data_IF_315363388082
#
_entry.id   IF_315363388082
#
_cell.length_a   1.000
_cell.length_b   1.000
_cell.length_c   1.000
_cell.angle_alpha   90.00
_cell.angle_beta   90.00
_cell.angle_gamma   90.00
#
_symmetry.space_group_name_H-M   'P 1'
#
loop_
_entity.id
_entity.type
_entity.pdbx_description
1 polymer ?
#
# COMPACT_ATOMS: atom_id res chain seq x y z
N UNK A 1 -3.06 -13.84 13.89
CA UNK A 1 -2.71 -12.62 14.28
C UNK A 1 -3.46 -11.33 13.66
N UNK A 2 -2.81 -10.33 14.22
CA UNK A 2 -3.87 -9.19 14.46
C UNK A 2 -3.31 -8.61 12.75
N UNK A 3 -4.21 -8.16 12.03
CA UNK A 3 -3.89 -7.64 10.72
C UNK A 3 -4.53 -6.35 10.48
N UNK A 4 -3.48 -5.46 10.38
CA UNK A 4 -4.26 -4.28 9.77
C UNK A 4 -4.37 -4.54 7.97
N UNK A 5 -5.20 -3.53 7.29
CA UNK A 5 -5.20 -3.55 6.15
C UNK A 5 -5.53 -2.47 5.45
N UNK A 6 -5.04 -1.26 5.47
CA UNK A 6 -5.11 0.11 4.34
C UNK A 6 -5.53 -0.25 3.26
N UNK A 7 -6.94 0.41 2.99
CA UNK A 7 -7.78 -0.43 1.78
C UNK A 7 -8.28 -1.82 2.05
N UNK A 8 -8.67 -2.45 0.98
CA UNK A 8 -9.04 -3.65 1.23
C UNK A 8 -10.28 -4.20 0.29
N UNK A 9 -10.75 -3.06 -0.17
CA UNK A 9 -12.44 -2.55 -0.04
C UNK A 9 -12.87 -3.41 -1.72
N UNK A 10 -11.81 -3.07 -2.60
CA UNK A 10 -11.85 -2.79 -4.05
C UNK A 10 -10.65 -3.94 -4.76
N UNK A 11 -11.40 -4.31 -5.60
CA UNK A 11 -9.96 -4.48 -6.91
C UNK A 11 -9.55 -6.32 -6.20
N UNK A 12 -8.32 -6.58 -5.99
CA UNK A 12 -7.65 -7.57 -5.58
C UNK A 12 -7.53 -7.49 -4.16
N UNK A 13 -7.76 -6.41 -3.70
CA UNK A 13 -8.04 -6.10 -1.76
C UNK A 13 -8.83 -7.29 -1.88
N UNK A 14 -9.88 -6.79 -2.19
CA UNK A 14 -10.74 -8.25 -1.83
C UNK A 14 -10.64 -9.58 -1.64
N UNK A 15 -9.66 -10.33 -2.57
CA UNK A 15 -9.43 -11.18 -2.52
C UNK A 15 -8.63 -11.62 -1.82
N UNK A 16 -7.68 -10.31 -1.28
CA UNK A 16 -6.59 -10.81 -0.12
C UNK A 16 -7.23 -10.87 1.53
N UNK A 17 -8.33 -9.59 1.42
CA UNK A 17 -8.66 -9.50 2.66
C UNK A 17 -9.73 -11.37 3.24
N UNK A 18 -10.64 -11.49 2.11
CA UNK A 18 -10.97 -12.71 2.06
C UNK A 18 -9.84 -13.97 2.67
N UNK A 19 -8.80 -13.82 1.99
CA UNK A 19 -7.96 -15.29 1.97
C UNK A 19 -7.37 -14.79 3.62
N UNK A 20 -6.87 -13.56 4.11
CA UNK A 20 -6.88 -13.39 5.55
C UNK A 20 -7.71 -14.12 6.84
N UNK A 21 -8.82 -13.76 6.20
CA UNK A 21 -9.91 -14.18 7.22
C UNK A 21 -10.07 -15.49 6.65
N UNK A 22 -9.92 -16.32 6.07
CA UNK A 22 -9.85 -18.07 5.71
C UNK A 22 -8.69 -18.49 6.23
N UNK A 23 -7.85 -17.76 6.40
CA UNK A 23 -6.70 -18.42 7.15
C UNK A 23 -6.68 -18.15 8.62
N UNK A 24 -8.75 -17.66 9.13
CA UNK A 24 -8.12 -17.45 10.57
C UNK A 24 -7.43 -16.13 11.61
N UNK A 25 -6.90 -15.15 10.76
CA UNK A 25 -6.30 -13.43 11.07
C UNK A 25 -7.84 -13.04 11.41
N UNK A 26 -7.60 -12.07 12.76
CA UNK A 26 -8.14 -11.10 12.88
C UNK A 26 -7.82 -9.78 11.97
N UNK A 27 -8.78 -9.52 11.24
CA UNK A 27 -8.86 -8.58 10.22
C UNK A 27 -8.89 -7.25 10.31
N UNK A 28 -8.52 -5.82 10.55
CA UNK A 28 -9.05 -4.29 10.91
C UNK A 28 -8.62 -3.97 9.19
N UNK A 29 -10.08 -3.69 8.57
CA UNK A 29 -9.72 -2.82 7.38
C UNK A 29 -9.85 -1.27 8.21
N UNK A 30 -8.86 -0.08 7.50
CA UNK A 30 -8.99 0.74 7.62
C UNK A 30 -9.34 1.94 5.54
N UNK A 31 -10.54 2.34 6.19
CA UNK A 31 -11.08 2.69 4.63
C UNK A 31 -11.29 4.03 4.74
N UNK A 32 -11.93 5.13 4.02
CA UNK A 32 -13.15 5.91 4.12
C UNK A 32 -14.35 5.61 3.85
N UNK A 33 -14.82 4.70 4.37
CA UNK A 33 -16.21 3.94 4.37
C UNK A 33 -17.11 4.08 3.62
N UNK A 34 -16.37 4.80 2.36
CA UNK A 34 -17.60 5.37 1.16
C UNK A 34 -17.54 3.86 0.12
N UNK A 35 -17.11 2.96 0.08
CA UNK A 35 -17.48 1.69 -0.63
C UNK A 35 -17.83 0.70 0.43
N UNK A 36 -18.93 -0.11 -0.01
CA UNK A 36 -19.68 -1.15 0.65
C UNK A 36 -18.95 -2.11 0.36
N UNK A 37 -18.38 -3.14 1.70
CA UNK A 37 -17.91 -4.79 1.69
C UNK A 37 -18.85 -5.80 1.81
N UNK A 38 -18.77 -6.61 1.77
CA UNK A 38 -18.97 -8.23 1.73
C UNK A 38 -18.82 -8.70 3.17
N UNK A 39 -17.87 -8.47 3.67
CA UNK A 39 -16.94 -9.26 4.82
C UNK A 39 -18.02 -8.95 6.25
N UNK A 40 -19.07 -8.67 6.62
CA UNK A 40 -19.91 -8.75 7.71
C UNK A 40 -19.33 -8.27 8.77
N UNK A 41 -19.67 -8.72 10.09
CA UNK A 41 -18.58 -8.42 11.01
C UNK A 41 -17.00 -9.16 11.56
N UNK A 42 -16.89 -9.87 10.30
CA UNK A 42 -15.74 -10.71 10.15
C UNK A 42 -14.36 -9.64 10.52
N UNK A 43 -14.60 -8.42 10.29
CA UNK A 43 -13.88 -7.36 10.16
C UNK A 43 -14.42 -6.13 11.14
N UNK A 44 -13.10 -6.14 11.73
CA UNK A 44 -13.32 -4.79 12.54
C UNK A 44 -12.73 -3.21 11.31
N UNK A 45 -13.63 -2.44 11.60
CA UNK A 45 -13.37 -1.41 10.28
C UNK A 45 -12.63 0.14 11.61
N UNK A 46 -11.59 0.93 10.54
CA UNK A 46 -11.06 2.35 11.12
C UNK A 46 -11.57 2.83 9.75
N UNK A 47 -12.15 3.97 10.52
CA UNK A 47 -12.40 5.18 8.78
C UNK A 47 -11.14 6.42 9.13
N UNK A 48 -10.91 6.28 8.09
CA UNK A 48 -9.71 6.86 7.52
C UNK A 48 -9.27 8.16 6.21
N UNK A 49 -8.68 9.23 6.65
CA UNK A 49 -8.91 10.03 5.55
C UNK A 49 -7.29 9.62 4.72
N UNK A 50 -6.89 9.24 4.07
CA UNK A 50 -5.44 8.52 3.63
C UNK A 50 -4.64 9.60 3.17
N UNK A 51 -5.06 10.49 3.17
CA UNK A 51 -4.53 12.12 2.48
C UNK A 51 -3.95 13.37 3.14
N UNK A 52 -4.70 12.68 4.37
CA UNK A 52 -4.74 13.78 5.69
C UNK A 52 -3.97 13.36 6.75
N UNK A 53 -2.95 13.82 7.49
CA UNK A 53 -2.19 13.74 8.47
C UNK A 53 -2.84 13.46 9.85
N UNK A 54 -3.69 14.48 9.96
CA UNK A 54 -4.40 14.07 11.52
C UNK A 54 -5.44 12.84 11.24
N UNK A 55 -6.14 12.81 10.47
CA UNK A 55 -6.97 11.93 10.30
C UNK A 55 -6.49 10.26 10.60
N UNK A 56 -5.25 10.28 9.93
CA UNK A 56 -4.29 9.18 9.84
C UNK A 56 -3.74 8.76 11.60
N UNK A 57 -3.06 10.10 12.30
CA UNK A 57 -2.80 10.15 13.40
C UNK A 57 -4.25 9.89 14.57
N UNK A 58 -4.99 10.09 14.44
CA UNK A 58 -6.38 10.19 15.28
C UNK A 58 -6.52 8.55 15.37
N UNK A 59 -6.77 8.22 13.83
CA UNK A 59 -7.37 6.73 13.62
C UNK A 59 -6.10 5.60 14.00
N UNK A 60 -4.87 5.55 14.35
CA UNK A 60 -3.83 4.67 13.76
C UNK A 60 -3.42 5.11 15.26
N UNK A 61 -3.12 6.11 16.20
CA UNK A 61 -1.91 6.40 17.17
C UNK A 61 -2.31 5.34 18.50
N UNK A 62 -1.38 4.74 18.65
CA UNK A 62 -1.57 4.14 19.76
C UNK A 62 -2.26 2.53 19.85
N UNK A 63 -2.19 2.34 18.22
CA UNK A 63 -2.83 0.85 17.87
C UNK A 63 -1.67 -0.15 17.65
N UNK A 64 -1.64 -1.12 18.18
CA UNK A 64 -0.64 -2.08 17.77
C UNK A 64 -1.07 -3.39 16.88
N UNK A 65 -0.35 -3.66 15.62
CA UNK A 65 -0.98 -4.73 15.02
C UNK A 65 0.69 -5.67 14.50
N UNK A 66 0.26 -6.95 14.91
CA UNK A 66 1.37 -7.85 14.05
C UNK A 66 1.84 -7.52 11.92
N UNK A 67 0.88 -7.27 11.62
CA UNK A 67 1.33 -6.84 10.25
C UNK A 67 0.37 -6.04 9.74
N UNK A 68 1.07 -4.31 8.82
CA UNK A 68 -0.05 -3.58 8.74
C UNK A 68 0.66 -3.93 7.16
N UNK A 69 -0.54 -4.02 6.47
CA UNK A 69 -0.46 -4.50 4.64
C UNK A 69 -1.08 -2.83 4.21
N UNK A 70 -0.08 -1.90 3.63
CA UNK A 70 -0.72 -0.68 3.12
C UNK A 70 -0.87 -1.07 1.28
N UNK A 71 -2.23 -1.18 0.91
CA UNK A 71 -2.43 -1.33 -0.64
C UNK A 71 -2.61 0.33 -1.16
N UNK A 72 -2.42 1.01 -0.18
CA UNK A 72 -3.01 2.71 -1.00
C UNK A 72 -1.94 3.65 -0.92
N UNK A 73 -0.83 3.17 -0.24
CA UNK A 73 0.53 4.35 0.10
C UNK A 73 0.82 4.56 -1.76
N UNK A 74 0.96 5.79 -2.09
CA UNK A 74 1.10 6.10 -3.38
C UNK A 74 2.82 7.00 -2.83
N UNK A 75 2.89 7.51 -2.22
CA UNK A 75 3.83 8.50 -2.03
C UNK A 75 4.64 8.83 -0.87
N UNK A 76 5.53 9.68 -0.24
CA UNK A 76 6.54 9.44 0.42
C UNK A 76 5.97 9.78 2.02
N UNK A 77 4.59 10.79 2.13
CA UNK A 77 3.63 11.31 2.91
C UNK A 77 2.80 10.44 3.18
N UNK A 78 2.70 9.32 2.55
CA UNK A 78 1.57 8.03 2.68
C UNK A 78 2.16 7.33 3.42
N UNK A 79 3.59 7.14 3.37
CA UNK A 79 4.68 6.37 3.81
C UNK A 79 4.54 6.41 5.65
N UNK A 80 5.08 8.08 5.37
CA UNK A 80 5.49 8.74 7.12
C UNK A 80 4.41 8.25 7.92
N UNK A 81 3.02 8.81 7.11
CA UNK A 81 1.63 8.40 8.37
C UNK A 81 1.27 7.46 8.82
N UNK A 82 1.71 6.39 8.31
CA UNK A 82 1.57 4.75 8.76
C UNK A 82 2.86 4.31 9.87
N UNK A 83 3.99 5.05 9.38
CA UNK A 83 4.86 4.64 9.91
C UNK A 83 5.62 5.39 11.09
N UNK A 84 4.91 6.46 11.64
CA UNK A 84 4.76 7.64 12.45
C UNK A 84 3.90 7.27 13.61
N UNK A 85 3.18 6.92 13.26
CA UNK A 85 1.64 6.82 13.98
C UNK A 85 1.33 5.00 14.26
N UNK A 86 1.22 4.16 13.83
CA UNK A 86 1.51 2.91 13.68
C UNK A 86 2.20 2.24 14.48
N UNK A 87 1.94 1.08 15.22
CA UNK A 87 3.07 0.18 16.35
C UNK A 87 2.67 -0.95 15.63
N UNK A 88 3.58 -1.53 14.38
CA UNK A 88 3.75 -2.85 14.12
C UNK A 88 4.92 -3.88 14.03
N UNK A 89 4.45 -5.28 14.14
CA UNK A 89 5.93 -5.64 13.82
C UNK A 89 6.82 -6.41 12.54
N UNK A 90 6.09 -5.93 11.67
CA UNK A 90 5.75 -5.81 10.45
C UNK A 90 4.97 -4.87 9.05
N UNK A 91 5.49 -4.27 8.40
CA UNK A 91 5.06 -3.64 7.41
C UNK A 91 4.98 -3.79 5.85
N UNK A 92 4.50 -4.02 5.06
CA UNK A 92 4.54 -4.46 3.67
C UNK A 92 3.39 -3.52 3.22
N UNK A 93 4.63 -2.48 2.29
CA UNK A 93 4.19 -1.82 1.68
C UNK A 93 3.70 -2.21 -0.23
N UNK A 94 2.85 -1.93 -0.77
CA UNK A 94 2.35 -2.44 -2.17
C UNK A 94 3.21 -1.12 -2.74
N UNK A 95 4.12 -1.64 -3.52
CA UNK A 95 4.72 -0.44 -4.44
C UNK A 95 4.87 -1.42 -5.95
N UNK A 96 5.04 -0.71 -6.99
CA UNK A 96 5.05 -1.13 -8.62
C UNK A 96 6.64 -1.40 -8.77
N UNK A 97 6.57 -1.97 -9.99
CA UNK A 97 7.68 -1.98 -10.83
C UNK A 97 7.79 -0.97 -11.66
N UNK A 98 7.00 0.34 -11.83
CA UNK A 98 7.37 1.54 -11.82
C UNK A 98 8.17 2.20 -11.41
N UNK A 99 8.88 1.69 -10.00
CA UNK A 99 9.97 2.25 -9.35
C UNK A 99 11.62 2.19 -10.48
N UNK A 100 11.29 1.24 -11.07
CA UNK A 100 12.36 0.69 -11.78
C UNK A 100 13.25 1.89 -12.94
N UNK A 101 14.02 1.86 -12.89
CA UNK A 101 14.45 3.74 -13.88
C UNK A 101 15.81 3.11 -14.28
N UNK A 102 16.94 2.94 -15.43
CA UNK A 102 15.79 2.61 -16.51
C UNK A 102 15.39 1.39 -16.39
N UNK A 103 14.35 1.08 -16.87
CA UNK A 103 13.73 -0.36 -17.10
C UNK A 103 14.50 -1.50 -18.11
N UNK A 104 15.01 -2.60 -18.41
CA UNK A 104 15.56 -3.68 -18.83
C UNK A 104 14.41 -5.03 -19.15
N UNK A 105 15.28 -5.51 -19.68
CA UNK A 105 14.39 -6.80 -19.82
C UNK A 105 14.74 -8.31 -18.72
N UNK A 106 15.67 -7.84 -18.09
CA UNK A 106 16.31 -9.24 -17.14
C UNK A 106 16.50 -7.76 -15.33
N UNK A 107 15.48 -7.00 -15.54
CA UNK A 107 15.44 -5.92 -14.23
C UNK A 107 15.38 -6.79 -13.00
N UNK A 108 16.13 -6.76 -12.51
CA UNK A 108 16.48 -7.56 -10.90
C UNK A 108 16.14 -6.58 -9.63
N UNK A 109 15.70 -7.01 -8.72
CA UNK A 109 15.15 -6.10 -7.37
C UNK A 109 16.79 -5.00 -6.91
N UNK A 110 18.11 -5.76 -7.30
CA UNK A 110 19.22 -4.57 -7.40
C UNK A 110 19.55 -3.42 -7.74
N UNK A 111 18.54 -3.49 -9.24
CA UNK A 111 18.73 -2.32 -9.90
C UNK A 111 18.06 -1.42 -9.11
N UNK A 112 17.37 -1.26 -8.15
CA UNK A 112 16.75 -0.17 -7.66
C UNK A 112 17.64 0.23 -6.05
N UNK A 113 18.38 1.62 -6.10
CA UNK A 113 18.91 1.85 -5.08
C UNK A 113 18.09 2.93 -4.39
N UNK A 114 17.57 2.45 -3.27
CA UNK A 114 16.38 3.16 -2.59
C UNK A 114 17.84 4.08 -1.64
N UNK A 115 18.58 4.32 -1.40
CA UNK A 115 19.63 5.42 -0.57
C UNK A 115 20.39 6.17 -1.39
N UNK A 116 21.10 6.20 -2.14
CA UNK A 116 21.82 7.32 -3.09
C UNK A 116 20.91 8.13 -3.52
N UNK A 117 19.77 7.88 -3.58
CA UNK A 117 18.97 9.58 -4.67
C UNK A 117 18.49 9.61 -3.65
N UNK A 118 18.16 11.22 -4.28
CA UNK A 118 17.35 12.30 -3.92
C UNK A 118 15.58 11.95 -2.97
N UNK A 119 15.91 11.84 -1.69
CA UNK A 119 14.71 11.71 -1.17
C UNK A 119 14.05 13.56 -0.93
N UNK A 120 12.73 13.09 -1.19
CA UNK A 120 11.62 14.70 -0.77
C UNK A 120 10.24 13.88 -0.11
N UNK A 121 10.37 14.09 0.76
CA UNK A 121 8.76 14.51 1.46
C UNK A 121 7.68 14.80 0.60
N UNK A 122 6.87 14.28 -0.21
CA UNK A 122 5.91 14.86 -1.33
C UNK A 122 4.33 13.98 -0.82
N UNK A 123 3.31 14.61 -2.08
CA UNK A 123 2.51 14.31 -1.80
C UNK A 123 2.16 13.50 -3.45
N UNK A 124 0.75 12.84 -3.13
CA UNK A 124 0.28 12.15 -4.18
C UNK A 124 -0.02 13.12 -5.87
N UNK A 125 0.20 13.74 -5.98
CA UNK A 125 0.06 15.49 -7.21
C UNK A 125 1.18 15.99 -7.21
N UNK A 126 2.54 15.88 -6.54
CA UNK A 126 3.14 16.59 -6.44
C UNK A 126 4.49 16.19 -7.71
N UNK A 127 4.35 14.75 -8.28
CA UNK A 127 5.09 14.26 -8.91
C UNK A 127 4.28 13.13 -10.45
N UNK A 128 4.73 12.54 -11.17
CA UNK A 128 4.11 11.23 -11.85
C UNK A 128 4.21 10.11 -10.72
N UNK A 129 3.47 9.69 -11.10
CA UNK A 129 2.82 8.07 -10.29
C UNK A 129 3.89 7.34 -9.86
N UNK A 130 5.69 7.51 -10.93
CA UNK A 130 6.82 6.23 -10.89
C UNK A 130 7.04 7.16 -10.14
N UNK A 131 7.48 8.23 -9.66
CA UNK A 131 8.01 9.16 -9.24
C UNK A 131 7.79 8.92 -7.60
N UNK A 132 6.59 9.31 -7.20
CA UNK A 132 5.79 9.12 -6.09
C UNK A 132 6.31 8.12 -5.68
N UNK A 133 5.77 7.35 -6.49
CA UNK A 133 6.48 5.94 -5.50
C UNK A 133 7.35 5.37 -5.84
N UNK A 134 8.90 6.07 -6.55
CA UNK A 134 9.97 5.99 -5.83
C UNK A 134 10.36 6.55 -4.78
N UNK A 135 9.71 7.71 -4.37
CA UNK A 135 9.79 8.74 -3.04
C UNK A 135 9.26 8.14 -1.95
N UNK A 136 8.10 7.07 -2.20
CA UNK A 136 7.30 6.12 -1.16
C UNK A 136 8.62 5.19 -0.65
N UNK A 137 9.00 4.46 -1.56
CA UNK A 137 10.44 3.70 -0.98
C UNK A 137 11.74 3.97 -0.69
N UNK A 138 12.11 5.15 -1.27
CA UNK A 138 13.19 5.99 -0.65
C UNK A 138 12.79 6.55 0.92
N UNK A 139 11.54 7.05 1.20
CA UNK A 139 10.97 7.06 2.58
C UNK A 139 11.43 5.68 3.04
N UNK A 140 11.01 4.28 3.11
CA UNK A 140 11.41 3.30 3.64
C UNK A 140 12.98 3.22 3.97
N UNK A 141 14.10 3.17 2.50
CA UNK A 141 15.19 2.67 3.07
C UNK A 141 15.90 4.08 4.09
N UNK A 142 15.71 5.17 3.55
CA UNK A 142 16.45 6.79 3.77
C UNK A 142 15.84 6.88 5.61
N UNK A 143 14.55 6.44 5.57
CA UNK A 143 13.62 7.29 7.23
C UNK A 143 13.39 6.24 7.87
N UNK A 144 13.16 5.03 8.00
CA UNK A 144 12.84 3.70 8.19
C UNK A 144 13.61 2.77 8.29
N UNK A 145 15.48 2.72 8.17
CA UNK A 145 15.97 1.56 7.72
C UNK A 145 15.94 0.29 9.11
N UNK A 146 15.80 0.77 10.27
CA UNK A 146 15.35 -0.19 11.57
C UNK A 146 13.97 -1.00 12.01
N UNK A 147 13.17 -0.60 10.41
CA UNK A 147 11.66 -0.79 10.81
C UNK A 147 11.58 -2.03 9.91
N UNK A 148 10.89 -3.33 10.42
CA UNK A 148 10.85 -4.54 9.58
C UNK A 148 9.21 -4.17 8.70
N UNK A 149 10.07 -3.91 7.33
CA UNK A 149 9.35 -3.63 6.47
C UNK A 149 9.46 -4.45 5.04
N UNK A 150 8.52 -4.62 4.20
CA UNK A 150 8.71 -5.44 3.26
C UNK A 150 8.09 -4.45 1.75
N UNK A 151 8.54 -4.05 0.61
CA UNK A 151 7.92 -3.73 -0.49
C UNK A 151 7.58 -4.19 -1.53
N UNK A 152 6.30 -4.94 -1.54
CA UNK A 152 6.04 -5.90 -3.09
C UNK A 152 5.95 -4.70 -4.05
N UNK A 153 6.80 -5.19 -5.22
CA UNK A 153 6.67 -4.37 -6.74
C UNK A 153 5.75 -5.65 -7.36
N UNK A 154 4.51 -4.49 -7.78
CA UNK A 154 3.47 -5.49 -8.75
C UNK A 154 3.70 -4.71 -9.96
N UNK A 155 3.57 -5.85 -11.09
CA UNK A 155 3.42 -5.35 -12.11
C UNK A 155 2.38 -4.62 -12.77
N UNK A 156 1.53 -5.22 -13.77
CA UNK A 156 -0.36 -4.78 -13.73
C UNK A 156 -0.42 -6.17 -13.10
N UNK A 157 -1.50 -5.37 -12.24
CA UNK A 157 -2.58 -6.61 -11.94
C UNK A 157 -4.05 -6.38 -12.54
N UNK A 158 -4.20 -7.42 -13.16
CA UNK A 158 -5.31 -7.98 -13.36
C UNK A 158 -5.98 -8.76 -12.87
N UNK A 159 -7.43 -8.50 -12.57
CA UNK A 159 -8.69 -9.21 -12.32
C UNK A 159 -10.07 -9.39 -12.45
N UNK A 160 -10.88 -10.16 -12.43
CA UNK A 160 -12.19 -9.86 -12.81
C UNK A 160 -13.02 -8.87 -12.32
N UNK A 161 -12.46 -8.51 -11.56
CA UNK A 161 -13.21 -6.84 -10.33
C UNK A 161 -12.69 -6.13 -11.27
N UNK A 162 -11.73 -5.59 -12.23
CA UNK A 162 -10.57 -4.67 -12.19
C UNK A 162 -11.59 -3.59 -12.71
N UNK A 163 -12.19 -2.82 -11.86
CA UNK A 163 -12.97 -1.81 -12.43
C UNK A 163 -11.95 -0.40 -13.49
N UNK A 164 -10.96 -0.90 -13.19
CA UNK A 164 -9.77 0.51 -14.33
C UNK A 164 -9.93 -0.15 -15.76
N UNK A 165 -11.14 -1.95 -15.98
CA UNK A 165 -10.88 -1.81 -17.40
C UNK A 165 -9.81 -2.08 -18.05
N UNK A 166 -8.18 -2.51 -17.55
CA UNK A 166 -7.30 -2.48 -17.91
C UNK A 166 -6.89 -4.32 -18.82
N UNK A 167 -7.49 -4.94 -18.48
CA UNK A 167 -7.34 -6.47 -19.22
C UNK A 167 -8.65 -5.90 -20.56
N UNK A 168 -9.94 -5.47 -20.28
CA UNK A 168 -10.52 -4.96 -21.54
C UNK A 168 -10.10 -4.06 -22.04
N UNK A 169 -9.17 -2.80 -22.41
CA UNK A 169 -8.66 -2.24 -23.07
C UNK A 169 -7.70 -2.89 -23.72
N UNK A 170 -6.98 -3.87 -23.72
CA UNK A 170 -5.93 -4.99 -24.27
C UNK A 170 -6.81 -6.13 -25.16
N UNK A 171 -7.88 -6.62 -24.81
CA UNK A 171 -9.12 -7.24 -25.66
C UNK A 171 -9.50 -6.56 -26.67
N UNK A 172 -10.01 -5.34 -26.14
CA UNK A 172 -10.69 -4.19 -27.59
C UNK A 172 -9.63 -4.02 -28.82
N UNK A 173 -8.40 -3.79 -28.11
CA UNK A 173 -7.52 -3.47 -29.38
C UNK A 173 -6.31 -4.51 -29.46
N UNK A 174 -6.59 -5.89 -29.48
CA UNK A 174 -5.88 -6.54 -30.30
C UNK A 174 -6.55 -7.11 -31.18
#
# INVERSE_FOLDING_TARGET
MKILVIGGTRYFGIHMVNKLLEQGHAVTIATRGKTPDSYGDKVERITIQRTNEESMREALQGKHFDVVIDKIAYCSNDIRYVMDYVDCDKYIYMSSTSVYNPKHMNTVESDFDGYSKNFVWCDRKEFPYEQIKRQAEYALWQKYPGKNWIAVRYPFAICKDDYTKRLLFYVEHV
#
